data_IF_131644652077
#
_entry.id   IF_131644652077
#
_cell.length_a   1.000
_cell.length_b   1.000
_cell.length_c   1.000
_cell.angle_alpha   90.00
_cell.angle_beta   90.00
_cell.angle_gamma   90.00
#
_symmetry.space_group_name_H-M   'P 1'
#
loop_
_entity.id
_entity.type
_entity.pdbx_description
1 polymer ?
#
# COMPACT_ATOMS: atom_id res chain seq x y z
N UNK A 1 -4.75 5.92 6.10
CA UNK A 1 -5.27 7.09 5.16
C UNK A 1 -6.26 7.80 5.54
N UNK A 2 -6.43 9.20 5.12
CA UNK A 2 -7.32 10.17 5.51
C UNK A 2 -8.41 10.07 4.32
N UNK A 3 -9.94 9.71 4.36
CA UNK A 3 -10.63 10.17 3.68
C UNK A 3 -11.05 11.78 3.33
N UNK A 4 -10.36 12.28 2.04
CA UNK A 4 -10.08 13.94 1.70
C UNK A 4 -8.59 14.42 1.58
N UNK A 5 -7.41 13.54 1.23
CA UNK A 5 -6.92 13.11 0.51
C UNK A 5 -6.19 12.40 -0.42
N UNK A 6 -5.84 12.93 -1.82
CA UNK A 6 -5.79 12.13 -2.46
C UNK A 6 -4.41 11.14 -2.38
N UNK A 7 -5.55 9.73 -3.23
CA UNK A 7 -4.70 8.69 -3.18
C UNK A 7 -2.61 8.85 -3.23
N UNK A 8 -3.09 9.79 -4.26
CA UNK A 8 -1.62 10.36 -4.69
C UNK A 8 -0.31 10.68 -3.75
N UNK A 9 -1.33 11.74 -2.91
CA UNK A 9 -0.49 12.30 -1.76
C UNK A 9 0.02 11.52 -1.03
N UNK A 10 -1.02 10.43 -0.70
CA UNK A 10 -1.08 9.41 0.56
C UNK A 10 0.12 8.37 -0.06
N UNK A 11 0.24 7.71 -1.48
CA UNK A 11 1.32 7.11 -1.64
C UNK A 11 2.66 7.67 -2.06
N UNK A 12 2.79 9.00 -1.92
CA UNK A 12 3.76 9.95 -1.97
C UNK A 12 4.35 9.98 -0.48
N UNK A 13 3.38 10.14 0.81
CA UNK A 13 3.51 9.54 1.84
C UNK A 13 4.61 8.60 2.10
N UNK A 14 3.40 7.32 1.58
CA UNK A 14 4.07 5.89 1.46
C UNK A 14 5.42 5.59 0.74
N UNK A 15 5.64 6.13 0.05
CA UNK A 15 7.28 6.05 -0.51
C UNK A 15 7.80 6.40 -0.06
N UNK A 16 7.83 7.98 0.95
CA UNK A 16 8.71 8.25 1.43
C UNK A 16 9.11 8.10 2.81
N UNK A 17 8.10 7.24 3.35
CA UNK A 17 8.65 5.93 4.61
C UNK A 17 9.34 5.06 4.60
N UNK A 18 8.85 4.71 3.13
CA UNK A 18 9.88 3.19 2.94
C UNK A 18 11.18 3.83 2.62
N UNK A 19 11.39 4.91 1.87
CA UNK A 19 12.69 5.43 1.56
C UNK A 19 13.61 6.17 2.84
N UNK A 20 12.86 6.43 3.93
CA UNK A 20 13.63 6.86 5.43
C UNK A 20 13.46 5.26 6.34
N UNK A 21 13.10 4.18 5.81
CA UNK A 21 12.87 2.84 6.32
C UNK A 21 14.28 2.19 5.60
N UNK A 22 14.66 2.13 4.40
CA UNK A 22 15.78 1.97 3.45
C UNK A 22 17.03 2.81 4.30
N UNK A 23 16.72 4.18 4.42
CA UNK A 23 17.83 4.44 4.86
C UNK A 23 18.74 4.36 6.18
N UNK A 24 17.90 4.00 7.26
CA UNK A 24 17.76 2.86 8.10
C UNK A 24 18.24 1.82 7.90
N UNK A 25 18.49 1.09 7.28
CA UNK A 25 18.91 0.15 6.31
C UNK A 25 17.88 -1.04 6.80
N UNK A 26 16.46 -0.64 7.02
CA UNK A 26 15.47 -2.10 7.05
C UNK A 26 14.57 -1.69 5.78
N UNK A 27 15.08 -2.97 4.85
CA UNK A 27 14.11 -3.15 3.87
C UNK A 27 12.92 -4.18 3.76
N UNK A 28 12.02 -3.58 3.43
CA UNK A 28 10.68 -4.02 3.26
C UNK A 28 10.76 -4.85 2.04
N UNK A 29 9.87 -6.26 2.12
CA UNK A 29 9.57 -6.87 1.11
C UNK A 29 8.60 -5.70 0.27
N UNK A 30 8.33 -6.27 -1.45
CA UNK A 30 7.77 -5.42 -1.94
C UNK A 30 5.62 -6.02 -1.27
N UNK A 31 5.97 -7.10 -0.86
CA UNK A 31 4.52 -7.62 -0.40
C UNK A 31 4.12 -7.28 1.03
N UNK A 32 5.30 -7.06 1.56
CA UNK A 32 4.93 -6.49 2.85
C UNK A 32 4.88 -5.26 2.83
N UNK A 33 5.15 -3.74 1.81
CA UNK A 33 4.95 -2.56 1.60
C UNK A 33 3.66 -2.73 0.89
N UNK A 34 2.90 -3.67 0.30
CA UNK A 34 1.48 -3.91 -0.15
C UNK A 34 0.57 -4.00 0.69
N UNK A 35 0.79 -4.89 1.74
CA UNK A 35 0.23 -5.34 3.11
C UNK A 35 0.02 -4.11 4.21
N UNK A 36 1.18 -3.53 4.30
CA UNK A 36 1.21 -1.98 4.61
C UNK A 36 0.13 -1.51 4.65
N UNK A 37 0.49 -0.89 3.29
CA UNK A 37 -0.58 0.15 2.26
C UNK A 37 -1.87 -0.11 2.52
N UNK A 38 -2.43 -1.65 1.67
CA UNK A 38 -3.67 -1.90 2.29
C UNK A 38 -4.36 -1.85 3.70
N UNK A 39 -3.35 -2.05 4.82
CA UNK A 39 -4.02 -2.10 5.89
C UNK A 39 -3.78 -0.12 6.69
N UNK A 40 -3.17 0.64 5.41
CA UNK A 40 -3.48 2.17 5.87
C UNK A 40 -4.70 2.73 5.12
N UNK A 41 -5.46 1.94 3.95
CA UNK A 41 -6.24 2.43 3.69
C UNK A 41 -7.69 2.33 4.04
N UNK A 42 -8.61 3.34 3.96
CA UNK A 42 -9.85 3.78 4.71
C UNK A 42 -10.68 2.69 4.73
N UNK A 43 -11.97 2.41 5.66
CA UNK A 43 -12.56 1.30 5.56
C UNK A 43 -13.41 1.23 4.27
N UNK A 44 -13.68 2.25 3.94
CA UNK A 44 -13.99 2.60 2.57
C UNK A 44 -13.48 1.67 1.17
N UNK A 45 -12.63 1.16 0.99
CA UNK A 45 -11.63 0.24 0.35
C UNK A 45 -11.55 -0.90 1.35
N UNK A 46 -12.16 -1.26 2.24
CA UNK A 46 -12.05 -2.35 3.28
C UNK A 46 -12.33 -4.13 1.82
N UNK A 47 -14.00 -3.75 0.93
CA UNK A 47 -13.99 -4.54 0.03
C UNK A 47 -12.75 -4.77 -1.31
N UNK A 48 -11.64 -4.15 -1.61
CA UNK A 48 -10.64 -3.60 -1.96
C UNK A 48 -9.44 -4.43 -1.26
N UNK A 49 -9.31 -4.30 -0.41
CA UNK A 49 -8.30 -4.98 0.49
C UNK A 49 -8.55 -6.14 0.66
N UNK A 50 -9.77 -6.59 1.14
CA UNK A 50 -10.15 -8.24 0.64
C UNK A 50 -10.04 -8.92 -0.34
N UNK A 51 -10.38 -7.92 -1.69
CA UNK A 51 -10.46 -8.44 -2.90
C UNK A 51 -9.03 -8.97 -3.03
N UNK A 52 -7.84 -7.75 -2.92
CA UNK A 52 -6.39 -7.77 -3.04
C UNK A 52 -5.85 -9.08 -2.00
N UNK A 53 -6.33 -9.28 -0.64
CA UNK A 53 -5.37 -10.22 0.02
C UNK A 53 -6.04 -11.72 0.03
N UNK A 54 -7.08 -12.02 -0.83
CA UNK A 54 -8.08 -13.25 -0.69
C UNK A 54 -8.07 -13.23 -2.23
N UNK A 55 -7.96 -12.68 -2.82
CA UNK A 55 -8.91 -12.56 -4.89
C UNK A 55 -7.75 -12.73 -5.25
N UNK A 56 -6.40 -13.06 -5.00
CA UNK A 56 -5.07 -13.79 -5.81
C UNK A 56 -4.04 -14.54 -4.77
N UNK A 57 -4.27 -15.63 -5.89
CA UNK A 57 -3.02 -16.88 -5.38
C UNK A 57 -1.78 -16.18 -5.66
N UNK A 58 -1.28 -15.07 -6.27
CA UNK A 58 -0.03 -14.91 -6.68
C UNK A 58 0.64 -13.46 -5.57
N UNK A 59 1.91 -13.44 -5.44
CA UNK A 59 2.43 -12.29 -4.32
C UNK A 59 1.93 -11.07 -4.73
N UNK A 60 1.71 -10.66 -3.57
CA UNK A 60 0.97 -9.15 -3.32
C UNK A 60 1.97 -8.13 -4.10
N UNK A 61 1.96 -7.14 -4.88
CA UNK A 61 2.90 -6.12 -5.32
C UNK A 61 2.49 -4.44 -5.03
N UNK A 62 3.46 -3.93 -4.28
CA UNK A 62 3.23 -2.51 -4.14
C UNK A 62 2.62 -1.80 -5.06
N UNK A 63 2.96 -1.90 -6.92
CA UNK A 63 2.88 -1.56 -7.36
C UNK A 63 1.33 -1.55 -8.22
N UNK A 64 0.97 -2.53 -8.22
CA UNK A 64 -0.42 -3.42 -8.35
C UNK A 64 -1.41 -3.21 -7.71
N UNK A 65 -1.15 -2.82 -5.83
CA UNK A 65 -2.07 -1.96 -5.16
C UNK A 65 -2.10 -0.50 -5.47
N UNK A 66 -0.68 0.06 -5.95
CA UNK A 66 -0.87 1.37 -6.86
C UNK A 66 -1.56 2.00 -7.38
N UNK A 67 -1.04 1.02 -8.83
CA UNK A 67 -1.92 1.03 -9.97
C UNK A 67 -3.53 1.02 -10.06
N UNK A 68 -3.80 0.27 -9.01
CA UNK A 68 -5.37 -0.54 -8.56
C UNK A 68 -5.98 0.31 -7.68
N UNK A 69 -5.22 0.94 -7.32
CA UNK A 69 -6.21 2.81 -6.62
C UNK A 69 -6.49 3.67 -7.28
N UNK A 70 -5.62 3.44 -8.51
CA UNK A 70 -5.54 5.10 -9.62
C UNK A 70 -6.58 5.03 -9.98
#
# INVERSE_FOLDING_TARGET
MTEGKSIEDQMDEFNKIIDDLENVDVKMEDEDQAIILLSALPKSYEHFVDAMLYGREQSLTLEEVQAALN
#
